data_IF_287669978349
#
_entry.id   IF_287669978349
#
_cell.length_a   1.000
_cell.length_b   1.000
_cell.length_c   1.000
_cell.angle_alpha   90.00
_cell.angle_beta   90.00
_cell.angle_gamma   90.00
#
_symmetry.space_group_name_H-M   'P 1'
#
loop_
_entity.id
_entity.type
_entity.pdbx_description
1 polymer ?
#
# COMPACT_ATOMS: atom_id res chain seq x y z
N UNK A 1 -66.92 47.84 -52.11
CA UNK A 1 -65.81 47.68 -51.52
C UNK A 1 -64.77 48.71 -51.57
N UNK A 2 -64.33 49.48 -50.28
CA UNK A 2 -63.87 50.47 -50.75
C UNK A 2 -62.25 50.80 -50.53
N UNK A 3 -61.75 51.60 -51.28
CA UNK A 3 -59.98 52.24 -51.20
C UNK A 3 -59.39 51.63 -49.53
N UNK A 4 -60.66 52.49 -48.85
CA UNK A 4 -60.43 52.68 -47.57
C UNK A 4 -60.16 51.72 -46.72
N UNK A 5 -60.91 50.22 -47.21
CA UNK A 5 -61.05 49.26 -46.36
C UNK A 5 -59.62 48.21 -46.71
N UNK A 6 -59.26 48.42 -48.05
CA UNK A 6 -57.88 47.55 -48.65
C UNK A 6 -56.70 48.43 -48.37
N UNK A 7 -56.86 49.55 -48.40
CA UNK A 7 -55.68 50.21 -47.90
C UNK A 7 -55.28 49.62 -46.21
N UNK A 8 -56.48 49.56 -45.21
CA UNK A 8 -56.81 49.45 -43.89
C UNK A 8 -55.91 47.85 -44.09
N UNK A 9 -56.55 47.19 -44.79
CA UNK A 9 -56.00 45.80 -44.76
C UNK A 9 -55.02 45.64 -45.42
N UNK A 10 -54.12 46.11 -45.85
CA UNK A 10 -52.54 45.90 -46.67
C UNK A 10 -51.67 46.57 -45.40
N UNK A 11 -51.94 47.82 -44.60
CA UNK A 11 -51.00 48.19 -43.67
C UNK A 11 -51.50 46.94 -42.52
N UNK A 12 -52.45 46.73 -41.79
CA UNK A 12 -52.25 45.38 -40.95
C UNK A 12 -51.38 43.97 -41.11
N UNK A 13 -51.81 43.54 -43.06
CA UNK A 13 -50.95 42.75 -43.26
C UNK A 13 -49.21 43.17 -43.22
N UNK A 14 -48.71 44.39 -43.19
CA UNK A 14 -47.48 44.83 -43.71
C UNK A 14 -47.25 44.92 -42.37
N UNK A 15 -47.94 45.27 -41.00
CA UNK A 15 -47.35 45.25 -39.71
C UNK A 15 -47.71 43.92 -39.28
N UNK A 16 -48.38 43.11 -38.98
CA UNK A 16 -48.19 41.33 -38.95
C UNK A 16 -46.88 40.79 -39.56
N UNK A 17 -46.16 41.51 -40.23
CA UNK A 17 -45.28 40.91 -41.77
C UNK A 17 -44.19 41.20 -40.91
N UNK A 18 -44.40 42.22 -40.26
CA UNK A 18 -42.91 42.87 -39.74
C UNK A 18 -42.86 42.50 -38.38
N UNK A 19 -44.27 41.99 -37.31
CA UNK A 19 -43.79 41.99 -36.20
C UNK A 19 -43.26 40.07 -36.81
N UNK A 20 -43.65 39.55 -37.57
CA UNK A 20 -43.00 38.31 -37.96
C UNK A 20 -41.78 38.34 -38.05
N UNK A 21 -41.43 39.01 -39.30
CA UNK A 21 -40.14 39.13 -39.34
C UNK A 21 -39.02 39.65 -38.11
N UNK A 22 -39.34 40.03 -37.12
CA UNK A 22 -38.55 40.90 -36.12
C UNK A 22 -38.47 39.84 -34.90
N UNK A 23 -39.47 38.69 -35.03
CA UNK A 23 -39.62 37.57 -33.92
C UNK A 23 -38.86 36.42 -34.56
N UNK A 24 -38.45 36.22 -35.87
CA UNK A 24 -37.75 35.50 -36.77
C UNK A 24 -36.25 35.60 -36.27
N UNK A 25 -35.90 36.86 -36.48
CA UNK A 25 -34.69 37.66 -36.06
C UNK A 25 -34.01 36.96 -35.09
N UNK A 26 -34.88 37.49 -33.82
CA UNK A 26 -34.95 37.59 -32.80
C UNK A 26 -34.56 35.96 -32.08
N UNK A 27 -35.35 35.25 -32.30
CA UNK A 27 -34.96 33.46 -32.27
C UNK A 27 -34.03 32.99 -32.78
N UNK A 28 -33.62 33.48 -34.49
CA UNK A 28 -32.38 33.25 -35.18
C UNK A 28 -31.10 33.51 -34.49
N UNK A 29 -30.88 34.69 -33.52
CA UNK A 29 -29.97 35.35 -33.17
C UNK A 29 -29.61 34.37 -31.61
N UNK A 30 -30.79 34.18 -31.10
CA UNK A 30 -30.74 33.48 -29.89
C UNK A 30 -30.16 31.87 -29.67
N UNK A 31 -30.53 30.97 -31.17
CA UNK A 31 -30.04 29.74 -31.40
C UNK A 31 -28.62 30.21 -31.52
N UNK A 32 -28.47 30.79 -32.56
CA UNK A 32 -26.77 31.36 -32.64
C UNK A 32 -25.75 31.30 -31.34
N UNK A 33 -26.38 32.20 -30.34
CA UNK A 33 -25.99 32.47 -28.77
C UNK A 33 -26.10 31.11 -27.95
N UNK A 34 -26.95 30.48 -28.30
CA UNK A 34 -26.71 28.91 -28.04
C UNK A 34 -26.32 27.83 -28.26
N UNK A 35 -25.70 27.67 -29.68
CA UNK A 35 -25.04 26.90 -30.25
C UNK A 35 -23.34 27.75 -29.77
N UNK A 36 -23.28 28.70 -30.02
CA UNK A 36 -22.03 29.01 -29.25
C UNK A 36 -21.75 28.32 -27.65
N UNK A 37 -22.74 28.93 -27.07
CA UNK A 37 -22.18 28.55 -25.88
C UNK A 37 -22.28 27.02 -25.40
N UNK A 38 -22.82 26.51 -26.04
CA UNK A 38 -22.59 24.62 -25.88
C UNK A 38 -21.29 23.99 -26.70
N UNK A 39 -21.20 24.88 -28.13
CA UNK A 39 -19.37 24.24 -28.39
C UNK A 39 -18.37 24.66 -27.32
N UNK A 40 -18.60 26.17 -26.70
CA UNK A 40 -17.96 26.51 -25.73
C UNK A 40 -18.07 25.70 -24.47
N UNK A 41 -18.99 25.09 -24.06
CA UNK A 41 -18.95 24.35 -23.13
C UNK A 41 -18.31 22.80 -23.32
N UNK A 42 -18.47 22.34 -24.45
CA UNK A 42 -18.19 20.82 -24.63
C UNK A 42 -16.50 21.09 -25.01
N UNK A 43 -15.78 22.55 -25.63
CA UNK A 43 -14.55 22.75 -25.66
C UNK A 43 -13.89 22.94 -24.32
N UNK A 44 -14.82 23.87 -23.20
CA UNK A 44 -14.15 23.68 -21.57
C UNK A 44 -13.84 22.35 -21.43
N UNK A 45 -15.14 20.95 -21.54
CA UNK A 45 -15.22 19.67 -20.86
C UNK A 45 -13.64 19.19 -21.34
N UNK A 46 -13.84 19.26 -22.77
CA UNK A 46 -12.25 18.39 -23.21
C UNK A 46 -11.29 18.79 -22.67
N UNK A 47 -10.41 20.16 -22.44
CA UNK A 47 -9.47 20.60 -21.69
C UNK A 47 -9.99 20.37 -20.34
N UNK A 48 -10.55 20.03 -19.62
CA UNK A 48 -11.06 20.02 -18.68
C UNK A 48 -10.32 18.47 -17.99
N UNK A 49 -11.06 17.37 -18.91
CA UNK A 49 -10.39 16.22 -18.87
C UNK A 49 -9.05 15.86 -19.23
N UNK A 50 -8.61 15.93 -20.06
CA UNK A 50 -7.17 16.24 -20.28
C UNK A 50 -5.84 16.66 -18.97
N UNK A 51 -6.17 17.68 -18.47
CA UNK A 51 -5.74 18.11 -17.38
C UNK A 51 -5.95 17.48 -16.27
N UNK A 52 -6.85 16.74 -15.87
CA UNK A 52 -7.24 15.91 -14.84
C UNK A 52 -5.92 14.92 -15.22
N UNK A 53 -6.30 14.34 -16.48
CA UNK A 53 -5.19 12.85 -16.65
C UNK A 53 -3.93 13.43 -16.61
N UNK A 54 -3.38 14.31 -16.53
CA UNK A 54 -1.85 14.79 -16.43
C UNK A 54 -1.56 14.73 -14.60
N UNK A 55 -2.55 15.33 -13.82
CA UNK A 55 -2.31 15.69 -12.72
C UNK A 55 -2.41 13.60 -12.09
N UNK A 56 -3.40 12.96 -12.46
CA UNK A 56 -3.47 11.73 -12.03
C UNK A 56 -1.72 10.95 -12.60
N UNK A 57 -1.34 11.22 -13.71
CA UNK A 57 0.33 11.11 -14.08
C UNK A 57 0.90 11.33 -12.98
N UNK A 58 1.42 12.35 -12.87
CA UNK A 58 2.14 13.21 -12.03
C UNK A 58 1.88 12.60 -10.22
N UNK A 59 0.74 12.36 -9.86
CA UNK A 59 0.47 11.73 -8.30
C UNK A 59 0.30 10.31 -8.79
N UNK A 60 0.44 9.51 -9.24
CA UNK A 60 0.57 8.36 -9.34
C UNK A 60 1.73 7.56 -8.78
N UNK A 61 2.87 7.92 -9.14
CA UNK A 61 4.07 7.70 -8.91
C UNK A 61 4.36 7.32 -7.06
N UNK A 62 3.91 8.61 -6.46
CA UNK A 62 3.84 9.33 -5.46
C UNK A 62 2.86 8.24 -4.53
N UNK A 63 1.67 8.20 -4.75
CA UNK A 63 0.61 7.36 -4.20
C UNK A 63 1.55 6.16 -3.91
N UNK A 64 2.22 5.38 -5.42
CA UNK A 64 2.35 3.91 -5.69
C UNK A 64 3.50 3.75 -4.88
N UNK A 65 4.36 4.61 -4.56
CA UNK A 65 5.74 4.55 -3.75
C UNK A 65 5.52 4.43 -2.17
N UNK A 66 4.13 5.58 -1.69
CA UNK A 66 3.58 5.17 -0.34
C UNK A 66 3.02 3.99 -0.26
N UNK A 67 2.34 3.78 -1.31
CA UNK A 67 1.62 1.85 -0.75
C UNK A 67 2.84 0.71 -1.17
N UNK A 68 3.99 1.07 -2.06
CA UNK A 68 4.93 -0.16 -1.58
C UNK A 68 5.87 -0.13 0.21
N UNK A 69 6.17 1.06 0.61
CA UNK A 69 6.12 1.68 1.60
C UNK A 69 5.04 0.74 2.73
N UNK A 70 3.84 0.65 2.77
CA UNK A 70 3.51 0.51 3.55
C UNK A 70 3.41 -1.32 3.33
N UNK A 71 3.39 -1.81 2.58
CA UNK A 71 3.83 -3.37 1.95
C UNK A 71 4.27 -3.98 2.37
N UNK A 72 5.67 -3.20 2.33
CA UNK A 72 7.21 -3.61 3.07
C UNK A 72 7.16 -3.80 4.79
N UNK A 73 6.81 -2.62 5.34
CA UNK A 73 6.69 -2.44 6.58
C UNK A 73 5.55 -3.67 7.17
N UNK A 74 4.15 -3.93 6.49
CA UNK A 74 3.64 -5.36 6.85
C UNK A 74 4.53 -6.18 6.57
N UNK A 75 5.39 -6.46 5.58
CA UNK A 75 6.44 -7.67 5.13
C UNK A 75 7.05 -7.68 6.16
N UNK A 76 7.81 -6.78 6.97
CA UNK A 76 8.92 -7.07 7.83
C UNK A 76 7.98 -7.07 9.16
N UNK A 77 6.84 -6.70 9.35
CA UNK A 77 6.50 -7.00 11.22
C UNK A 77 6.45 -8.48 11.42
N UNK A 78 5.48 -9.19 9.73
CA UNK A 78 5.26 -10.33 9.30
C UNK A 78 6.61 -11.46 9.91
N UNK A 79 7.89 -10.84 9.04
CA UNK A 79 8.76 -11.69 9.89
C UNK A 79 9.51 -11.51 10.90
N UNK A 80 9.34 -10.27 11.79
CA UNK A 80 9.52 -10.02 13.35
C UNK A 80 9.02 -11.15 14.21
N UNK A 81 7.54 -11.16 13.98
CA UNK A 81 6.47 -12.07 14.45
C UNK A 81 6.97 -13.44 14.31
N UNK A 82 7.23 -13.76 13.06
CA UNK A 82 7.97 -15.08 12.45
C UNK A 82 9.47 -15.71 13.82
N UNK A 83 9.87 -14.76 13.76
CA UNK A 83 11.42 -14.92 14.46
C UNK A 83 11.47 -14.69 15.75
N UNK A 84 10.29 -13.93 16.55
CA UNK A 84 9.91 -14.20 17.83
C UNK A 84 9.29 -15.28 18.36
N UNK A 85 8.15 -15.46 17.28
CA UNK A 85 7.84 -17.22 17.82
C UNK A 85 8.61 -18.27 17.07
N UNK A 86 9.76 -18.39 16.25
CA UNK A 86 10.82 -19.10 16.65
C UNK A 86 11.59 -19.15 17.81
N UNK A 87 11.97 -17.84 18.34
CA UNK A 87 13.08 -17.55 19.54
C UNK A 87 12.34 -18.43 20.51
N UNK A 88 10.56 -18.12 20.80
CA UNK A 88 10.10 -18.42 21.36
C UNK A 88 9.52 -20.00 21.74
N UNK A 89 9.75 -20.82 20.77
CA UNK A 89 9.75 -21.97 20.24
C UNK A 89 10.98 -22.74 21.11
N UNK A 90 12.51 -22.12 20.45
CA UNK A 90 13.54 -22.44 20.83
C UNK A 90 13.80 -22.58 22.56
N UNK A 91 13.19 -21.56 23.22
CA UNK A 91 13.26 -21.28 24.54
C UNK A 91 12.22 -22.62 25.16
N UNK A 92 10.95 -22.26 25.01
CA UNK A 92 10.46 -23.47 25.11
C UNK A 92 11.34 -24.88 25.02
N UNK A 93 11.95 -25.65 23.74
CA UNK A 93 12.27 -26.43 23.83
C UNK A 93 13.49 -26.89 24.79
N UNK A 94 14.61 -25.81 24.50
CA UNK A 94 15.60 -25.86 25.61
C UNK A 94 14.97 -26.12 26.73
N UNK A 95 14.01 -25.78 27.51
CA UNK A 95 13.56 -26.80 28.70
C UNK A 95 13.31 -27.70 28.75
N UNK A 96 12.38 -28.13 27.61
CA UNK A 96 11.21 -29.25 27.50
C UNK A 96 12.15 -30.55 27.80
N UNK A 97 13.00 -30.36 26.92
CA UNK A 97 13.74 -31.76 26.53
C UNK A 97 14.10 -32.38 28.14
N UNK A 98 14.45 -31.41 28.78
CA UNK A 98 15.20 -32.10 29.82
C UNK A 98 14.51 -32.31 30.98
N UNK A 99 12.90 -32.50 30.62
CA UNK A 99 11.98 -32.91 32.07
C UNK A 99 12.00 -34.35 32.54
N UNK A 100 13.04 -35.15 31.97
CA UNK A 100 13.26 -36.47 32.35
C UNK A 100 14.64 -36.36 33.06
N UNK A 101 15.55 -35.36 32.97
CA UNK A 101 17.05 -35.88 33.48
C UNK A 101 17.40 -35.45 35.15
N UNK A 102 17.97 -36.22 35.30
CA UNK A 102 18.40 -36.26 36.84
C UNK A 102 19.06 -34.40 37.25
N UNK A 103 19.27 -33.74 36.36
CA UNK A 103 20.23 -32.79 36.86
C UNK A 103 19.46 -31.64 36.52
N UNK A 104 18.93 -30.90 37.76
CA UNK A 104 17.94 -29.72 37.93
C UNK A 104 18.31 -28.18 36.94
N UNK A 105 19.30 -28.44 36.56
CA UNK A 105 19.94 -26.91 35.70
C UNK A 105 20.95 -27.50 34.44
N UNK A 106 19.99 -28.61 34.01
CA UNK A 106 20.30 -28.79 32.27
C UNK A 106 19.49 -28.01 31.39
N UNK A 107 19.91 -27.96 29.89
CA UNK A 107 18.98 -27.63 28.54
C UNK A 107 19.45 -28.15 27.91
N UNK A 108 18.21 -28.23 26.95
CA UNK A 108 18.63 -29.21 25.85
C UNK A 108 19.84 -28.22 25.19
N UNK A 109 20.37 -29.69 23.94
CA UNK A 109 21.58 -29.47 23.11
C UNK A 109 21.38 -27.74 22.38
N UNK A 110 22.48 -27.09 22.78
CA UNK A 110 22.19 -25.88 22.11
C UNK A 110 22.33 -25.79 20.53
N UNK A 111 22.89 -26.84 19.92
CA UNK A 111 22.34 -27.41 18.49
C UNK A 111 21.05 -27.02 18.13
N UNK A 112 20.28 -28.26 18.98
CA UNK A 112 19.00 -28.62 18.55
C UNK A 112 17.87 -27.17 18.75
N UNK A 113 18.49 -26.56 20.17
CA UNK A 113 17.82 -24.72 20.38
C UNK A 113 18.24 -24.25 19.34
N UNK A 114 19.27 -24.33 18.35
CA UNK A 114 19.51 -22.96 17.66
C UNK A 114 18.51 -23.87 16.18
N UNK A 115 18.58 -24.89 16.10
CA UNK A 115 17.68 -26.04 14.91
C UNK A 115 16.53 -25.77 14.84
N UNK A 116 15.63 -25.61 16.10
CA UNK A 116 14.14 -25.12 16.78
C UNK A 116 14.17 -24.14 16.13
N UNK A 117 14.72 -23.19 16.46
CA UNK A 117 15.04 -21.83 15.90
C UNK A 117 14.60 -21.34 14.95
N UNK A 118 15.54 -22.11 13.84
CA UNK A 118 16.42 -21.67 12.57
C UNK A 118 14.92 -22.86 11.86
N UNK A 119 14.65 -23.62 11.97
CA UNK A 119 13.75 -24.89 11.03
C UNK A 119 12.15 -25.02 11.78
N UNK A 120 12.26 -24.48 12.71
CA UNK A 120 11.13 -25.20 13.91
C UNK A 120 10.93 -26.79 13.94
N UNK A 121 12.21 -27.29 14.31
CA UNK A 121 12.20 -28.32 14.07
C UNK A 121 13.54 -29.05 14.89
N UNK A 122 13.83 -30.45 15.38
CA UNK A 122 15.24 -30.47 16.53
C UNK A 122 16.10 -31.24 15.19
N UNK A 123 15.72 -31.81 14.20
CA UNK A 123 16.84 -32.62 13.49
C UNK A 123 17.36 -31.41 12.47
N UNK A 124 17.18 -30.62 12.38
CA UNK A 124 17.30 -29.22 11.30
C UNK A 124 16.38 -30.31 9.78
N UNK A 125 16.88 -28.86 9.17
CA UNK A 125 15.67 -28.97 8.15
C UNK A 125 16.06 -28.38 6.69
N UNK A 126 16.23 -28.46 5.55
CA UNK A 126 16.49 -28.34 4.07
C UNK A 126 16.13 -26.53 4.03
N UNK A 127 14.98 -26.23 4.93
CA UNK A 127 14.37 -24.56 4.79
C UNK A 127 14.46 -23.77 6.28
N UNK A 128 14.74 -22.74 6.08
CA UNK A 128 14.52 -21.72 6.83
C UNK A 128 13.07 -21.01 7.56
N UNK A 129 13.45 -20.93 8.39
CA UNK A 129 11.70 -20.16 9.04
C UNK A 129 11.50 -18.78 8.47
N UNK A 130 12.63 -17.98 8.47
CA UNK A 130 13.35 -16.92 7.63
C UNK A 130 15.03 -16.91 6.90
N UNK A 131 14.45 -15.98 5.56
CA UNK A 131 15.47 -16.18 4.47
C UNK A 131 17.02 -15.39 5.24
N UNK A 132 18.04 -15.93 5.11
CA UNK A 132 19.13 -15.16 5.63
C UNK A 132 19.55 -15.21 7.05
N UNK A 133 18.36 -15.78 7.96
CA UNK A 133 18.38 -16.05 9.17
C UNK A 133 19.57 -17.19 9.56
N UNK A 134 20.60 -17.03 10.25
CA UNK A 134 21.90 -18.50 10.24
C UNK A 134 21.75 -18.59 11.67
N UNK A 135 22.74 -19.90 11.83
CA UNK A 135 22.76 -20.34 13.31
C UNK A 135 23.71 -19.42 13.91
N UNK A 136 24.74 -18.61 13.36
CA UNK A 136 25.45 -17.61 14.11
C UNK A 136 24.45 -16.11 14.90
N UNK A 137 23.43 -16.04 14.34
CA UNK A 137 22.68 -15.09 14.62
C UNK A 137 22.40 -15.42 15.96
N UNK A 138 22.08 -16.21 16.09
CA UNK A 138 20.82 -16.81 17.20
C UNK A 138 22.20 -17.60 18.41
N UNK A 139 22.22 -16.60 19.92
CA UNK A 139 22.69 -16.79 20.86
C UNK A 139 21.43 -17.23 21.97
N UNK A 140 22.54 -18.64 22.34
CA UNK A 140 21.63 -18.69 23.83
C UNK A 140 22.46 -18.95 25.07
N UNK A 141 21.82 -18.55 26.12
CA UNK A 141 22.66 -18.13 27.47
C UNK A 141 21.72 -18.89 28.37
N UNK A 142 22.40 -19.67 29.24
CA UNK A 142 21.76 -20.59 30.65
C UNK A 142 22.78 -20.20 31.65
N UNK A 143 21.95 -19.36 32.32
CA UNK A 143 22.39 -19.03 34.09
C UNK A 143 21.31 -18.62 34.68
N UNK A 144 21.70 -19.28 35.97
CA UNK A 144 20.86 -19.00 37.33
C UNK A 144 18.94 -19.76 37.04
N UNK A 145 19.22 -20.66 36.46
CA UNK A 145 17.73 -21.28 36.65
C UNK A 145 17.18 -20.71 35.33
N UNK A 146 17.99 -19.88 34.50
CA UNK A 146 17.17 -19.08 33.21
C UNK A 146 17.70 -19.38 31.63
N UNK A 147 17.18 -19.66 30.65
CA UNK A 147 17.66 -19.86 29.83
C UNK A 147 16.58 -18.90 28.90
N UNK A 148 17.95 -18.06 28.37
CA UNK A 148 17.53 -17.06 27.29
C UNK A 148 18.19 -17.27 25.92
N UNK A 149 17.01 -17.28 25.19
CA UNK A 149 17.30 -17.30 23.20
C UNK A 149 17.24 -16.07 22.69
N UNK A 150 18.08 -15.46 21.85
CA UNK A 150 18.04 -14.29 21.21
C UNK A 150 18.84 -14.42 20.08
N UNK A 151 18.23 -14.01 19.01
CA UNK A 151 18.35 -14.11 17.61
C UNK A 151 18.22 -12.67 17.24
N UNK A 152 18.83 -12.13 15.96
CA UNK A 152 19.30 -11.30 15.31
C UNK A 152 19.02 -11.32 14.31
N UNK A 153 18.36 -10.23 13.43
CA UNK A 153 17.48 -10.91 12.14
C UNK A 153 17.74 -9.81 11.32
N UNK A 154 18.60 -9.31 10.12
CA UNK A 154 18.76 -8.17 9.35
C UNK A 154 17.93 -8.41 7.98
N UNK A 155 16.57 -7.82 8.23
CA UNK A 155 15.64 -7.49 7.22
C UNK A 155 16.19 -6.70 6.24
N UNK A 156 16.34 -7.45 4.76
CA UNK A 156 16.36 -6.85 3.36
C UNK A 156 14.85 -6.43 2.49
N UNK A 157 14.64 -5.23 2.70
CA UNK A 157 13.56 -4.77 1.45
C UNK A 157 14.04 -4.70 0.61
N UNK A 158 12.40 -5.46 -0.31
CA UNK A 158 12.62 -5.41 -1.85
C UNK A 158 13.15 -4.60 -2.40
N UNK A 159 13.03 -3.38 -2.12
CA UNK A 159 13.64 -2.10 -2.29
C UNK A 159 14.39 -1.99 -1.95
N UNK A 160 15.67 -2.64 -1.51
CA UNK A 160 16.68 -1.99 -1.00
C UNK A 160 17.46 -1.61 -1.76
N UNK A 161 17.72 -0.76 -2.57
CA UNK A 161 18.53 -0.46 -3.18
C UNK A 161 18.08 1.12 -3.50
N UNK A 162 18.22 2.35 -3.28
CA UNK A 162 18.02 3.62 -4.44
C UNK A 162 18.78 3.70 -5.51
N UNK A 163 17.75 3.88 -6.40
CA UNK A 163 18.24 4.01 -7.99
C UNK A 163 19.85 5.08 -8.01
N UNK A 164 20.95 4.87 -8.34
CA UNK A 164 21.87 5.93 -7.86
C UNK A 164 22.89 5.64 -6.70
N UNK A 165 22.56 4.78 -6.07
CA UNK A 165 22.94 5.12 -4.93
C UNK A 165 23.65 3.20 -4.58
N UNK A 166 24.52 3.17 -3.63
CA UNK A 166 24.79 1.75 -3.08
C UNK A 166 24.83 1.40 -1.66
N UNK A 167 23.59 2.42 -1.58
CA UNK A 167 22.95 2.62 -0.01
C UNK A 167 21.85 0.83 0.43
N UNK A 168 22.45 0.35 1.29
CA UNK A 168 21.36 -0.82 1.30
C UNK A 168 20.71 -0.56 2.71
N UNK A 169 19.38 -0.91 2.53
CA UNK A 169 18.15 -0.07 2.95
C UNK A 169 17.80 -1.56 4.60
N UNK A 170 18.72 -2.26 4.72
CA UNK A 170 18.78 -3.35 5.91
C UNK A 170 18.16 -2.92 6.79
N UNK A 171 17.42 -3.17 7.98
CA UNK A 171 17.29 -3.19 9.07
C UNK A 171 17.44 -4.36 10.31
N UNK A 172 18.26 -4.29 11.09
CA UNK A 172 18.34 -5.32 12.12
C UNK A 172 17.53 -5.29 13.11
N UNK A 173 16.74 -6.66 13.39
CA UNK A 173 15.87 -6.35 14.41
C UNK A 173 16.24 -7.76 15.50
N UNK A 174 16.05 -7.27 16.81
CA UNK A 174 16.62 -8.36 17.73
C UNK A 174 15.44 -8.83 18.33
N UNK A 175 15.20 -10.37 18.65
CA UNK A 175 14.25 -11.28 19.91
C UNK A 175 14.52 -11.63 20.64
N UNK A 176 14.02 -11.24 21.55
CA UNK A 176 14.49 -12.65 22.73
C UNK A 176 12.84 -13.35 23.27
N UNK A 177 13.84 -14.37 24.29
CA UNK A 177 12.95 -15.40 25.00
C UNK A 177 13.36 -15.51 26.10
N UNK A 178 13.14 -15.39 27.08
CA UNK A 178 13.55 -15.97 28.43
C UNK A 178 12.53 -16.78 29.10
N UNK A 179 13.12 -17.95 29.57
CA UNK A 179 12.67 -19.30 30.07
C UNK A 179 13.30 -19.69 31.77
N UNK A 180 12.26 -20.60 32.01
CA UNK A 180 12.76 -20.89 33.54
C UNK A 180 13.39 -22.52 33.36
N UNK A 181 14.15 -22.79 33.85
CA UNK A 181 15.39 -23.97 33.62
C UNK A 181 15.10 -24.60 34.75
N UNK A 182 14.47 -25.13 35.78
CA UNK A 182 14.43 -26.44 36.66
C UNK A 182 14.09 -25.47 37.97
N UNK A 183 13.55 -25.78 39.06
CA UNK A 183 13.37 -25.04 40.76
C UNK A 183 14.40 -24.73 41.06
#
# INVERSE_FOLDING_TARGET
MSLLTLVWWKTAQLATLRETKVLIRSSSMKIQTMEIREMKREMNNQKARGFAAVEMVATLPVILLILVGVVEVGHMFTQYNTLAKGVQNGARFAVNDVYGTITYDQIANEADIKNMVLHGQVSGGSYTILDNLTADDITVTHDSGYVTVTASYTYVPSFSKIPYTNTELGITFTASSVMRSGL
#
